data_IF_031457881416
#
_entry.id   IF_031457881416
#
_cell.length_a   1.000
_cell.length_b   1.000
_cell.length_c   1.000
_cell.angle_alpha   90.00
_cell.angle_beta   90.00
_cell.angle_gamma   90.00
#
_symmetry.space_group_name_H-M   'P 1'
#
loop_
_entity.id
_entity.type
_entity.pdbx_description
1 polymer ?
#
# COMPACT_ATOMS: atom_id res chain seq x y z
N UNK A 1 -9.66 19.87 16.75
CA UNK A 1 -9.20 18.96 16.09
C UNK A 1 -7.75 19.48 15.56
N UNK A 2 -7.04 18.32 14.91
CA UNK A 2 -6.00 18.53 14.04
C UNK A 2 -6.71 18.57 12.58
N UNK A 3 -6.12 19.43 11.75
CA UNK A 3 -6.81 19.36 10.06
C UNK A 3 -6.25 18.32 9.58
N UNK A 4 -4.98 17.56 10.49
CA UNK A 4 -4.35 16.09 9.96
C UNK A 4 -5.61 15.19 11.03
N UNK A 5 -6.11 15.43 11.66
CA UNK A 5 -7.10 14.14 12.66
C UNK A 5 -8.37 14.20 12.71
N UNK A 6 -9.23 13.23 12.17
CA UNK A 6 -10.55 13.05 11.41
C UNK A 6 -10.67 12.71 9.95
N UNK A 7 -11.64 12.43 9.99
CA UNK A 7 -12.20 11.66 8.27
C UNK A 7 -11.43 12.85 7.63
N UNK A 8 -10.33 12.12 6.78
CA UNK A 8 -9.72 12.61 5.75
C UNK A 8 -10.46 13.98 4.87
N UNK A 9 -9.75 15.31 5.15
CA UNK A 9 -10.80 16.10 4.55
C UNK A 9 -10.89 16.04 2.83
N UNK A 10 -12.36 15.93 2.79
CA UNK A 10 -12.73 15.82 1.30
C UNK A 10 -11.99 16.22 0.74
N UNK A 11 -11.77 17.05 0.68
CA UNK A 11 -10.75 17.84 -1.13
C UNK A 11 -9.58 17.05 -0.85
N UNK A 12 -8.69 16.70 -0.49
CA UNK A 12 -7.83 15.96 -0.63
C UNK A 12 -8.01 14.51 -0.63
N UNK A 13 -9.05 14.25 -0.79
CA UNK A 13 -9.78 12.73 -1.12
C UNK A 13 -10.47 12.65 -1.91
N UNK A 14 -11.36 14.54 -2.63
CA UNK A 14 -11.67 14.17 -4.40
C UNK A 14 -10.54 14.67 -4.96
N UNK A 15 -9.19 15.27 -4.75
CA UNK A 15 -8.38 15.26 -5.72
C UNK A 15 -7.57 14.10 -5.81
N UNK A 16 -7.92 13.46 -4.92
CA UNK A 16 -7.10 11.94 -4.97
C UNK A 16 -7.53 10.76 -5.63
N UNK A 17 -9.04 10.79 -5.58
CA UNK A 17 -10.11 10.48 -6.33
C UNK A 17 -10.02 10.42 -7.89
N UNK A 18 -10.24 11.96 -8.06
CA UNK A 18 -9.56 12.26 -9.45
C UNK A 18 -8.54 11.62 -10.19
N UNK A 19 -7.80 12.16 -9.45
CA UNK A 19 -6.19 11.29 -9.94
C UNK A 19 -6.23 10.03 -10.11
N UNK A 20 -6.69 9.28 -9.52
CA UNK A 20 -6.80 7.70 -9.57
C UNK A 20 -8.37 7.33 -10.26
N UNK A 21 -9.51 8.35 -11.35
CA UNK A 21 -10.54 8.27 -11.71
C UNK A 21 -10.06 7.28 -13.05
N UNK A 22 -8.42 7.88 -13.67
CA UNK A 22 -8.33 7.27 -14.67
C UNK A 22 -7.53 5.58 -14.78
N UNK A 23 -7.51 5.21 -14.01
CA UNK A 23 -6.57 3.67 -13.58
C UNK A 23 -7.26 2.71 -13.94
N UNK A 24 -8.55 3.20 -14.05
CA UNK A 24 -9.70 2.06 -14.78
C UNK A 24 -9.56 2.36 -16.25
N UNK A 25 -8.77 0.98 -16.92
CA UNK A 25 -8.95 0.97 -18.15
C UNK A 25 -9.50 0.34 -18.91
N UNK A 26 -9.64 -0.12 -20.70
CA UNK A 26 -10.31 -0.90 -21.02
C UNK A 26 -9.03 -1.62 -21.65
N UNK A 27 -8.84 -3.05 -21.33
CA UNK A 27 -8.21 -3.81 -22.34
C UNK A 27 -8.65 -4.72 -22.93
N UNK A 28 -8.03 -5.09 -24.15
CA UNK A 28 -8.23 -6.10 -25.41
C UNK A 28 -8.11 -7.67 -25.15
N UNK A 29 -8.53 -8.47 -25.53
CA UNK A 29 -8.71 -9.81 -25.04
C UNK A 29 -7.44 -10.73 -25.00
N UNK A 30 -6.47 -9.96 -26.33
CA UNK A 30 -5.54 -10.60 -26.49
C UNK A 30 -4.50 -9.81 -25.38
N UNK A 31 -4.58 -8.40 -24.57
CA UNK A 31 -3.84 -8.10 -23.67
C UNK A 31 -4.12 -9.05 -21.91
N UNK A 32 -5.11 -9.52 -22.16
CA UNK A 32 -5.51 -10.77 -20.97
C UNK A 32 -4.96 -12.19 -21.45
N UNK A 33 -4.80 -12.51 -22.53
CA UNK A 33 -4.32 -13.91 -22.25
C UNK A 33 -2.99 -13.91 -22.58
N UNK A 34 -2.12 -12.60 -23.17
CA UNK A 34 -0.66 -12.52 -23.14
C UNK A 34 -0.25 -12.21 -21.43
N UNK A 35 -0.89 -12.39 -20.49
CA UNK A 35 -0.82 -12.14 -19.08
C UNK A 35 -1.41 -12.94 -18.63
N UNK A 36 -2.05 -14.19 -18.96
CA UNK A 36 -3.11 -15.23 -18.26
C UNK A 36 -3.59 -14.56 -17.64
N UNK A 37 -4.53 -13.93 -17.56
CA UNK A 37 -5.83 -13.06 -16.80
C UNK A 37 -7.23 -13.10 -17.72
N UNK A 38 -7.95 -12.82 -16.85
CA UNK A 38 -9.35 -12.78 -17.07
C UNK A 38 -10.29 -11.74 -16.66
N UNK A 39 -10.80 -10.77 -16.95
CA UNK A 39 -11.46 -9.74 -16.37
C UNK A 39 -12.95 -9.35 -17.03
N UNK A 40 -13.75 -8.83 -16.25
CA UNK A 40 -14.90 -8.02 -16.78
C UNK A 40 -15.14 -7.50 -17.94
N UNK A 41 -16.20 -8.06 -18.87
CA UNK A 41 -16.20 -7.57 -20.45
C UNK A 41 -17.04 -6.15 -19.72
N UNK A 42 -17.04 -5.25 -21.10
CA UNK A 42 -17.62 -3.81 -20.91
C UNK A 42 -17.88 -3.14 -21.72
N UNK A 43 -19.25 -2.24 -21.62
CA UNK A 43 -20.20 -2.15 -22.52
C UNK A 43 -19.32 -1.50 -23.74
N UNK A 44 -19.07 -1.32 -24.57
CA UNK A 44 -18.54 -1.43 -26.66
C UNK A 44 -17.77 -2.31 -26.81
N UNK A 45 -17.11 -3.36 -25.90
CA UNK A 45 -15.95 -4.37 -26.37
C UNK A 45 -14.81 -4.40 -25.17
N UNK A 46 -13.86 -4.97 -25.24
CA UNK A 46 -12.87 -5.51 -24.06
C UNK A 46 -13.34 -5.06 -22.93
N UNK A 47 -12.37 -5.28 -22.12
CA UNK A 47 -12.64 -5.70 -20.61
C UNK A 47 -12.20 -4.32 -19.50
N UNK A 48 -12.65 -4.42 -18.11
CA UNK A 48 -12.22 -3.49 -17.09
C UNK A 48 -10.98 -4.15 -16.74
N UNK A 49 -9.34 -2.91 -16.59
CA UNK A 49 -8.81 -3.46 -15.74
C UNK A 49 -8.29 -2.37 -14.79
N UNK A 50 -7.82 -2.35 -14.06
CA UNK A 50 -6.79 -1.59 -13.44
C UNK A 50 -5.43 -1.20 -13.10
N UNK A 51 -4.69 -0.17 -13.44
CA UNK A 51 -3.25 -0.22 -13.16
C UNK A 51 -2.71 -0.30 -12.04
N UNK A 52 -1.80 -1.42 -11.55
CA UNK A 52 -1.66 -1.56 -10.14
C UNK A 52 -0.83 -0.72 -9.48
N UNK A 53 -0.47 0.40 -9.99
CA UNK A 53 0.03 1.19 -9.30
C UNK A 53 -1.32 2.13 -8.34
N UNK A 54 -2.17 2.08 -8.46
CA UNK A 54 -3.11 3.10 -7.37
C UNK A 54 -2.81 2.52 -5.79
N UNK A 55 -3.08 0.97 -5.84
CA UNK A 55 -3.36 0.31 -4.54
C UNK A 55 -1.96 0.50 -3.87
N UNK A 56 -0.92 0.30 -4.37
CA UNK A 56 0.57 0.85 -3.80
C UNK A 56 0.45 2.05 -3.57
N UNK A 57 -0.17 3.22 -4.36
CA UNK A 57 0.34 4.09 -3.94
C UNK A 57 -0.52 4.87 -2.69
N UNK A 58 -2.18 4.23 -3.20
CA UNK A 58 -2.70 4.63 -1.56
C UNK A 58 -2.26 4.32 -0.51
N UNK A 59 -2.14 2.49 -0.25
CA UNK A 59 -1.43 2.18 0.88
C UNK A 59 -0.67 2.75 1.23
N UNK A 60 0.85 3.53 0.38
CA UNK A 60 1.65 4.28 1.10
C UNK A 60 1.48 5.20 1.17
N UNK A 61 0.69 6.22 0.77
CA UNK A 61 0.16 6.96 1.19
C UNK A 61 -0.86 7.27 2.93
N UNK A 62 -1.23 6.27 3.12
CA UNK A 62 -2.01 5.76 4.16
C UNK A 62 -1.38 5.62 5.21
N UNK A 63 -0.14 4.52 4.79
CA UNK A 63 1.44 4.65 5.96
C UNK A 63 1.90 5.68 6.28
N UNK A 64 2.27 6.61 5.54
CA UNK A 64 2.86 7.58 5.77
C UNK A 64 1.90 8.59 6.56
N UNK A 65 0.90 9.26 6.12
CA UNK A 65 -0.18 10.06 7.00
C UNK A 65 -0.54 9.12 8.24
N UNK A 66 -1.06 7.57 8.67
CA UNK A 66 -1.44 7.34 9.36
C UNK A 66 -0.37 6.90 10.81
N UNK A 67 0.87 6.14 10.24
CA UNK A 67 2.03 5.79 10.58
C UNK A 67 3.04 6.67 10.24
N UNK A 68 3.44 7.98 10.49
CA UNK A 68 4.70 8.80 10.73
C UNK A 68 5.52 8.16 11.05
N UNK A 69 6.94 8.21 10.38
CA UNK A 69 8.38 7.61 11.11
C UNK A 69 8.81 8.69 12.15
N UNK A 70 8.34 8.80 13.30
CA UNK A 70 8.84 9.81 14.45
C UNK A 70 10.52 9.26 14.85
N UNK A 71 11.07 7.96 14.47
CA UNK A 71 12.72 7.91 14.30
C UNK A 71 13.51 8.85 13.42
N UNK A 72 12.77 9.28 12.34
CA UNK A 72 13.63 10.25 11.64
C UNK A 72 12.74 11.98 11.47
N UNK A 73 12.69 11.97 12.59
CA UNK A 73 12.55 13.33 13.38
C UNK A 73 13.65 14.55 12.77
N UNK A 74 13.40 15.25 12.12
CA UNK A 74 14.74 16.45 11.91
C UNK A 74 14.66 17.62 13.23
N UNK A 75 16.08 17.55 13.90
CA UNK A 75 15.79 18.53 14.86
C UNK A 75 16.89 19.86 14.42
N UNK A 76 16.55 20.62 15.37
CA UNK A 76 17.17 21.98 15.00
C UNK A 76 18.28 22.24 16.85
N UNK A 77 19.73 22.67 15.96
CA UNK A 77 20.18 23.03 17.15
C UNK A 77 20.66 25.00 17.09
N UNK A 78 20.85 25.41 18.30
CA UNK A 78 21.59 26.91 18.28
C UNK A 78 23.11 26.46 18.18
N UNK A 79 23.65 27.39 16.83
CA UNK A 79 25.11 27.64 17.13
C UNK A 79 25.51 30.03 17.31
N UNK A 80 26.39 29.54 17.15
CA UNK A 80 26.69 31.31 17.40
C UNK A 80 25.94 31.85 16.80
N UNK A 81 25.23 31.82 15.64
CA UNK A 81 24.33 33.05 14.97
C UNK A 81 23.01 33.21 15.28
N UNK A 82 22.13 34.20 15.30
CA UNK A 82 21.15 34.43 15.64
C UNK A 82 19.38 33.88 15.11
N UNK A 83 19.69 32.39 14.21
CA UNK A 83 19.11 31.77 14.08
C UNK A 83 19.62 30.56 14.09
N UNK A 84 18.62 29.25 14.77
CA UNK A 84 18.72 28.18 14.69
C UNK A 84 19.18 27.33 13.22
N UNK A 85 19.87 26.22 13.62
CA UNK A 85 20.64 25.66 12.29
C UNK A 85 20.24 23.83 12.26
N UNK A 86 19.70 23.63 11.31
CA UNK A 86 19.42 21.82 11.07
C UNK A 86 20.32 21.13 11.83
N UNK A 87 20.03 20.15 12.37
CA UNK A 87 20.99 19.06 13.12
C UNK A 87 21.53 17.90 11.69
N UNK A 88 22.59 18.08 11.90
CA UNK A 88 23.22 17.55 10.74
C UNK A 88 23.31 15.90 10.76
N UNK A 89 22.65 15.53 11.96
CA UNK A 89 22.44 14.32 12.68
C UNK A 89 22.07 13.27 11.95
N UNK A 90 22.21 11.77 11.14
CA UNK A 90 21.09 11.30 10.05
C UNK A 90 21.16 10.32 10.70
N UNK A 91 19.23 10.19 10.84
CA UNK A 91 19.02 9.12 11.24
C UNK A 91 18.86 8.03 10.15
N UNK A 92 19.78 6.93 10.31
CA UNK A 92 20.12 5.71 10.11
C UNK A 92 18.96 4.87 10.29
N UNK A 93 18.42 4.11 8.80
CA UNK A 93 17.29 3.45 9.25
C UNK A 93 18.41 1.80 9.09
N UNK A 94 18.41 1.00 9.31
CA UNK A 94 18.88 -0.34 9.41
C UNK A 94 17.72 -1.67 8.51
N UNK A 95 18.66 -1.58 7.08
CA UNK A 95 17.76 -2.68 6.47
C UNK A 95 17.79 -3.96 6.94
N UNK A 96 16.96 -4.47 6.88
CA UNK A 96 16.75 -5.92 7.20
C UNK A 96 17.47 -6.95 6.63
N UNK A 97 18.30 -7.64 6.84
CA UNK A 97 18.90 -9.11 6.20
C UNK A 97 17.87 -9.75 5.51
N UNK A 98 17.55 -9.88 4.53
CA UNK A 98 16.71 -10.26 3.39
C UNK A 98 16.60 -11.80 3.59
N UNK A 99 17.69 -12.42 3.30
CA UNK A 99 18.26 -13.51 3.00
C UNK A 99 18.34 -14.14 4.44
N UNK A 100 18.61 -13.67 5.72
CA UNK A 100 17.92 -14.19 6.73
C UNK A 100 16.42 -14.10 7.29
N UNK A 101 15.93 -13.43 6.34
CA UNK A 101 14.50 -13.04 6.70
C UNK A 101 14.02 -14.12 5.75
N UNK A 102 13.98 -14.42 4.39
CA UNK A 102 13.91 -15.27 3.65
C UNK A 102 14.16 -16.80 4.06
N UNK A 103 15.15 -17.12 4.57
CA UNK A 103 15.83 -18.07 4.94
C UNK A 103 14.89 -18.68 6.44
N UNK A 104 14.71 -17.99 6.91
CA UNK A 104 13.86 -18.15 8.45
C UNK A 104 11.85 -18.54 7.68
N UNK A 105 11.77 -18.24 6.80
CA UNK A 105 10.23 -18.51 6.30
C UNK A 105 10.46 -19.37 5.30
N UNK A 106 11.72 -19.87 4.91
CA UNK A 106 11.60 -20.75 3.81
C UNK A 106 11.04 -22.13 4.44
N UNK A 107 9.72 -22.41 4.13
CA UNK A 107 8.74 -24.25 4.11
C UNK A 107 7.91 -23.59 5.34
N UNK A 108 7.76 -22.21 5.41
CA UNK A 108 6.69 -21.98 6.39
C UNK A 108 5.08 -21.54 5.29
N UNK A 109 5.28 -22.21 4.02
CA UNK A 109 4.38 -21.83 2.78
C UNK A 109 3.00 -22.67 3.29
N UNK A 110 1.78 -21.97 3.20
CA UNK A 110 0.57 -23.30 3.45
C UNK A 110 0.60 -23.19 1.69
N UNK A 111 -0.19 -24.34 1.35
CA UNK A 111 -0.05 -25.04 0.13
C UNK A 111 -1.25 -24.72 -0.35
N UNK A 112 -1.54 -24.22 -1.39
CA UNK A 112 -3.09 -23.86 -2.04
C UNK A 112 -4.24 -25.04 -1.37
N UNK A 113 -3.92 -26.25 -1.50
CA UNK A 113 -4.60 -27.33 -0.90
C UNK A 113 -5.29 -26.82 0.42
N UNK A 114 -3.98 -27.10 1.43
CA UNK A 114 -4.23 -26.87 2.79
C UNK A 114 -4.67 -25.34 2.65
N UNK A 115 -4.81 -24.32 1.87
CA UNK A 115 -5.41 -22.59 1.92
C UNK A 115 -6.99 -23.31 2.03
N UNK A 116 -7.31 -24.46 0.63
CA UNK A 116 -8.74 -24.28 0.82
C UNK A 116 -9.09 -25.39 1.32
N UNK A 117 -8.39 -25.98 2.05
CA UNK A 117 -9.06 -26.87 3.26
C UNK A 117 -9.62 -26.17 4.52
N UNK A 118 -9.23 -24.85 4.33
CA UNK A 118 -9.27 -24.04 6.06
C UNK A 118 -10.91 -24.16 6.01
N UNK A 119 -11.47 -24.69 7.00
CA UNK A 119 -12.64 -24.40 7.83
C UNK A 119 -12.58 -23.33 9.00
N UNK A 120 -14.01 -22.67 9.16
CA UNK A 120 -13.86 -21.70 10.21
C UNK A 120 -14.19 -22.45 11.35
N UNK A 121 -13.42 -22.76 12.47
CA UNK A 121 -13.74 -23.56 13.81
C UNK A 121 -15.13 -23.11 14.59
N UNK A 122 -15.34 -21.69 14.54
CA UNK A 122 -16.62 -21.14 15.19
C UNK A 122 -17.82 -21.50 14.29
N UNK A 123 -17.76 -21.60 12.93
CA UNK A 123 -18.89 -22.31 12.39
C UNK A 123 -19.25 -23.64 12.44
N UNK A 124 -19.90 -24.08 14.03
CA UNK A 124 -21.20 -24.46 14.46
C UNK A 124 -22.08 -24.71 13.78
N UNK A 125 -21.89 -25.66 12.97
CA UNK A 125 -23.89 -26.17 12.14
C UNK A 125 -24.82 -25.66 13.53
N UNK A 126 -25.54 -24.37 12.53
CA UNK A 126 -27.12 -24.13 13.48
C UNK A 126 -27.81 -24.77 12.81
N UNK A 127 -27.90 -26.14 13.38
CA UNK A 127 -29.00 -27.09 12.73
C UNK A 127 -29.74 -27.96 14.62
#
# INVERSE_FOLDING_TARGET
>A
SSRFAGSSHHLVDEAWQQLLASIDIRVTQQELQRNNRTSVSLPGGGYLAWLGIDHCLDRMRAMFMCHPDISSLVTFLWEEGSKPTVDGTKTLHECVDWDALMASIKGRGVSPDEMSALENPSSKEVT
#
